data_IF_663233724393
#
_entry.id   IF_663233724393
#
_cell.length_a   1.000
_cell.length_b   1.000
_cell.length_c   1.000
_cell.angle_alpha   90.00
_cell.angle_beta   90.00
_cell.angle_gamma   90.00
#
_symmetry.space_group_name_H-M   'P 1'
#
loop_
_entity.id
_entity.type
_entity.pdbx_description
1 polymer ?
#
# COMPACT_ATOMS: atom_id res chain seq x y z
N UNK A 1 16.67 3.84 -4.89
CA UNK A 1 16.60 4.27 -6.24
C UNK A 1 16.09 3.66 -7.40
N UNK A 2 14.77 3.74 -7.74
CA UNK A 2 13.96 3.09 -9.03
C UNK A 2 15.17 2.75 -9.99
N UNK A 3 14.92 1.52 -10.22
CA UNK A 3 16.27 1.38 -11.51
C UNK A 3 15.42 1.95 -12.73
N UNK A 4 14.29 1.92 -13.12
CA UNK A 4 13.25 3.10 -14.02
C UNK A 4 14.20 4.46 -14.16
N UNK A 5 14.22 4.93 -12.84
CA UNK A 5 14.61 6.75 -13.08
C UNK A 5 16.35 6.77 -13.17
N UNK A 6 16.95 5.53 -12.73
CA UNK A 6 18.46 5.53 -13.37
C UNK A 6 18.62 5.46 -14.84
N UNK A 7 17.81 4.61 -15.34
CA UNK A 7 18.01 4.86 -17.24
C UNK A 7 17.47 5.73 -17.58
N UNK A 8 16.23 6.04 -17.31
CA UNK A 8 15.77 7.69 -17.72
C UNK A 8 16.90 8.86 -17.56
N UNK A 9 17.45 8.97 -16.54
CA UNK A 9 18.85 10.08 -16.53
C UNK A 9 19.84 9.47 -17.43
N UNK A 10 20.20 8.21 -17.20
CA UNK A 10 21.44 7.52 -17.92
C UNK A 10 21.07 8.19 -19.76
N UNK A 11 20.17 8.02 -20.08
CA UNK A 11 19.58 8.28 -21.63
C UNK A 11 19.66 9.78 -21.96
N UNK A 12 18.96 10.45 -20.97
CA UNK A 12 18.94 11.79 -21.01
C UNK A 12 20.50 12.35 -20.97
N UNK A 13 21.12 12.02 -19.89
CA UNK A 13 22.70 12.37 -20.08
C UNK A 13 23.35 12.15 -21.17
N UNK A 14 22.96 11.10 -21.89
CA UNK A 14 23.62 10.09 -23.07
C UNK A 14 23.29 11.55 -24.29
N UNK A 15 22.13 11.74 -24.51
CA UNK A 15 21.54 12.30 -25.24
C UNK A 15 21.85 13.63 -24.97
N UNK A 16 22.18 14.72 -24.08
CA UNK A 16 22.62 15.91 -24.16
C UNK A 16 23.93 15.90 -24.41
N UNK A 17 24.68 14.68 -24.09
CA UNK A 17 26.35 14.58 -24.58
C UNK A 17 26.58 14.76 -25.79
N UNK A 18 25.79 13.82 -26.00
CA UNK A 18 25.76 14.33 -27.67
C UNK A 18 25.50 14.81 -28.72
N UNK A 19 24.55 15.47 -28.12
CA UNK A 19 24.21 16.55 -28.97
C UNK A 19 25.04 17.70 -29.69
N UNK A 20 26.30 18.26 -28.77
CA UNK A 20 27.29 19.17 -30.00
C UNK A 20 28.41 18.17 -30.65
N UNK A 21 28.00 17.09 -30.44
CA UNK A 21 28.79 16.15 -31.62
C UNK A 21 28.50 15.50 -32.66
N UNK A 22 26.99 15.84 -32.58
CA UNK A 22 26.24 15.63 -33.71
C UNK A 22 25.84 16.64 -34.66
N UNK A 23 25.58 17.92 -33.84
CA UNK A 23 25.53 19.36 -34.19
C UNK A 23 26.74 19.70 -35.21
N UNK A 24 28.16 19.34 -34.43
CA UNK A 24 29.50 19.66 -35.35
C UNK A 24 29.36 18.66 -36.52
N UNK A 25 28.76 17.72 -36.62
CA UNK A 25 29.38 16.43 -38.28
C UNK A 25 27.82 17.09 -38.82
N UNK A 26 27.14 17.95 -38.28
CA UNK A 26 25.89 18.31 -39.38
C UNK A 26 26.06 20.28 -39.44
N UNK A 27 25.65 20.42 -40.77
CA UNK A 27 25.89 22.00 -40.90
C UNK A 27 24.54 22.74 -40.55
N UNK A 28 25.23 23.16 -39.27
CA UNK A 28 23.73 23.42 -38.19
C UNK A 28 23.68 25.57 -38.70
N UNK A 29 24.08 26.03 -39.61
CA UNK A 29 23.81 27.13 -39.77
C UNK A 29 25.07 27.66 -39.48
N UNK A 30 25.30 29.12 -40.20
CA UNK A 30 26.59 29.98 -39.74
C UNK A 30 26.13 31.23 -38.68
N UNK A 31 24.65 31.45 -38.16
CA UNK A 31 24.18 32.10 -37.30
C UNK A 31 22.70 31.35 -36.58
N UNK A 32 22.08 32.10 -35.12
CA UNK A 32 21.44 31.14 -34.23
C UNK A 32 20.29 31.84 -35.30
N UNK A 33 19.56 32.21 -35.90
CA UNK A 33 18.25 32.10 -36.85
C UNK A 33 18.13 30.51 -38.04
N UNK A 34 19.38 30.97 -38.52
CA UNK A 34 19.71 29.47 -39.51
C UNK A 34 19.58 28.06 -38.83
N UNK A 35 20.35 28.31 -37.55
CA UNK A 35 20.26 27.35 -36.67
C UNK A 35 18.84 26.94 -36.06
N UNK A 36 18.15 27.96 -35.82
CA UNK A 36 16.69 27.72 -35.17
C UNK A 36 15.60 27.01 -36.48
N UNK A 37 16.36 27.37 -37.62
CA UNK A 37 15.61 26.99 -38.48
C UNK A 37 15.79 25.29 -39.22
N UNK A 38 16.85 25.01 -38.77
CA UNK A 38 17.54 23.41 -39.29
C UNK A 38 16.30 22.24 -38.25
N UNK A 39 16.11 20.87 -39.35
CA UNK A 39 15.56 19.84 -38.80
C UNK A 39 16.44 19.35 -37.57
N UNK A 40 17.39 19.49 -37.48
CA UNK A 40 18.44 19.32 -36.24
C UNK A 40 18.22 19.89 -35.30
N UNK A 41 17.68 21.36 -35.07
CA UNK A 41 17.25 22.12 -33.79
C UNK A 41 15.98 21.95 -33.54
N UNK A 42 14.76 21.10 -34.32
CA UNK A 42 13.60 20.78 -34.33
C UNK A 42 13.79 20.35 -33.86
N UNK A 43 14.01 19.00 -33.89
CA UNK A 43 14.04 17.44 -33.67
C UNK A 43 14.93 17.23 -32.25
N UNK A 44 15.90 18.03 -32.12
CA UNK A 44 16.94 18.24 -30.95
C UNK A 44 16.12 18.44 -29.58
N UNK A 45 15.24 19.72 -29.94
CA UNK A 45 14.06 20.15 -28.69
C UNK A 45 13.28 19.43 -28.53
N UNK A 46 12.73 19.37 -29.44
CA UNK A 46 11.28 17.90 -29.31
C UNK A 46 11.88 16.79 -28.38
N UNK A 47 12.97 16.16 -28.96
CA UNK A 47 13.00 15.12 -27.99
C UNK A 47 13.69 15.50 -26.68
N UNK A 48 14.27 16.37 -26.59
CA UNK A 48 14.56 16.73 -25.29
C UNK A 48 13.67 17.07 -24.52
N UNK A 49 12.28 17.60 -25.20
CA UNK A 49 11.45 18.09 -24.49
C UNK A 49 10.67 16.76 -23.76
N UNK A 50 10.53 15.86 -24.76
CA UNK A 50 9.82 14.77 -24.36
C UNK A 50 10.68 13.36 -23.56
N UNK A 51 12.21 14.05 -23.08
CA UNK A 51 12.75 13.32 -21.97
C UNK A 51 12.57 13.43 -21.03
N UNK A 52 12.25 15.24 -20.65
CA UNK A 52 11.97 15.86 -19.48
C UNK A 52 10.77 15.84 -19.34
N UNK A 53 9.78 15.46 -20.19
CA UNK A 53 8.58 14.95 -20.04
C UNK A 53 8.38 14.25 -19.41
N UNK A 54 8.86 13.07 -19.45
CA UNK A 54 9.06 11.25 -19.02
C UNK A 54 9.64 11.38 -17.91
N UNK A 55 10.94 12.33 -17.63
CA UNK A 55 11.45 12.03 -16.09
C UNK A 55 10.24 12.90 -15.06
N UNK A 56 9.61 13.54 -15.29
CA UNK A 56 8.54 14.97 -14.81
C UNK A 56 7.22 13.80 -14.50
N UNK A 57 7.00 13.35 -15.46
CA UNK A 57 5.43 12.59 -15.26
C UNK A 57 5.93 11.06 -14.16
N UNK A 58 7.15 10.51 -14.60
CA UNK A 58 7.45 9.26 -13.66
C UNK A 58 7.93 9.75 -12.22
N UNK A 59 8.58 11.01 -12.13
CA UNK A 59 8.36 11.89 -10.70
C UNK A 59 7.09 11.75 -10.27
N UNK A 60 5.93 12.18 -11.12
CA UNK A 60 4.82 12.58 -10.34
C UNK A 60 4.10 11.66 -10.00
N UNK A 61 4.28 10.23 -10.66
CA UNK A 61 3.42 9.15 -10.43
C UNK A 61 4.76 8.60 -9.22
N UNK A 62 5.57 8.90 -9.02
CA UNK A 62 6.10 8.26 -8.00
C UNK A 62 5.88 8.46 -6.60
N UNK A 63 5.88 10.17 -6.90
CA UNK A 63 5.28 10.57 -5.46
C UNK A 63 3.30 10.45 -5.55
N UNK A 64 2.29 10.49 -6.34
CA UNK A 64 1.26 9.98 -6.03
C UNK A 64 1.21 8.94 -5.36
N UNK A 65 2.13 7.43 -5.92
CA UNK A 65 2.16 6.64 -5.38
C UNK A 65 2.55 6.59 -3.70
N UNK A 66 3.59 6.93 -3.48
CA UNK A 66 4.45 7.50 -2.19
C UNK A 66 2.97 8.06 -1.41
N UNK A 67 2.18 9.17 -1.49
CA UNK A 67 1.39 9.34 -0.83
C UNK A 67 0.52 9.14 -0.44
N UNK A 68 -0.53 7.92 -1.70
CA UNK A 68 -1.30 6.87 -1.58
C UNK A 68 -0.89 5.88 -0.26
N UNK A 69 0.28 5.37 -0.82
CA UNK A 69 0.90 4.57 0.27
C UNK A 69 1.31 4.59 1.90
N UNK A 70 1.54 6.14 1.94
CA UNK A 70 1.35 6.47 3.36
C UNK A 70 0.24 6.46 4.10
N UNK A 71 -1.24 6.96 3.19
CA UNK A 71 -2.38 7.37 3.59
C UNK A 71 -2.96 6.07 3.83
N UNK A 72 -3.04 5.14 3.25
CA UNK A 72 -3.08 3.33 3.45
C UNK A 72 -2.42 3.41 4.85
N UNK A 73 -1.28 3.40 5.01
CA UNK A 73 -0.47 3.35 6.07
C UNK A 73 -0.75 4.08 7.39
N UNK A 74 -1.33 4.76 7.37
CA UNK A 74 -1.64 5.39 8.55
C UNK A 74 -3.20 5.05 8.92
N UNK A 75 -3.88 4.18 8.18
CA UNK A 75 -5.66 4.06 8.04
C UNK A 75 -5.68 2.36 9.21
N UNK A 76 -6.30 2.95 10.97
CA UNK A 76 -6.16 1.85 11.66
C UNK A 76 -7.77 0.96 11.69
N UNK A 77 -8.19 1.15 10.75
CA UNK A 77 -9.58 0.58 10.55
C UNK A 77 -9.94 -0.17 9.15
N UNK A 78 -10.34 -1.59 9.34
CA UNK A 78 -10.52 -1.58 8.36
C UNK A 78 -11.61 -1.25 7.51
N UNK A 79 -11.79 -0.85 6.25
CA UNK A 79 -12.45 -0.02 5.48
C UNK A 79 -14.05 -0.28 5.19
N UNK A 80 -14.03 -2.33 5.40
CA UNK A 80 -15.00 -2.83 5.24
C UNK A 80 -16.26 -3.40 6.30
N UNK A 81 -15.54 -3.35 7.22
CA UNK A 81 -16.48 -3.94 8.45
C UNK A 81 -16.46 -2.57 9.85
N UNK A 82 -15.19 -1.99 9.50
CA UNK A 82 -14.97 -0.47 10.78
C UNK A 82 -14.28 -0.80 12.03
N UNK A 83 -14.00 -2.62 11.61
CA UNK A 83 -13.24 -3.12 12.86
C UNK A 83 -11.39 -2.44 13.01
N UNK A 84 -10.49 -2.42 13.69
CA UNK A 84 -9.26 -2.72 13.75
C UNK A 84 -8.51 -3.19 12.78
N UNK A 85 -7.91 -2.76 12.01
CA UNK A 85 -7.06 -3.48 11.36
C UNK A 85 -5.66 -4.38 11.57
N UNK A 86 -5.44 -5.32 11.44
CA UNK A 86 -4.11 -5.64 11.12
C UNK A 86 -3.01 -4.94 12.13
N UNK A 87 -3.11 -3.74 11.82
CA UNK A 87 -1.91 -2.65 12.01
C UNK A 87 -2.21 -2.62 13.27
N UNK A 88 -3.59 -1.77 13.54
CA UNK A 88 -4.01 -1.43 15.01
C UNK A 88 -3.61 -2.85 15.50
N UNK A 89 -4.40 -3.44 15.44
CA UNK A 89 -3.98 -4.80 16.38
C UNK A 89 -2.64 -4.88 16.72
N UNK A 90 -1.51 -5.38 15.72
CA UNK A 90 -0.33 -5.28 15.87
C UNK A 90 0.51 -3.93 17.41
N UNK A 91 0.30 -2.81 17.23
CA UNK A 91 0.34 -2.02 17.83
C UNK A 91 -0.55 -1.96 20.03
N UNK A 92 -1.32 -2.85 19.43
CA UNK A 92 -1.81 -3.23 20.87
C UNK A 92 -1.17 -4.19 21.34
N UNK A 93 -0.89 -4.96 20.22
CA UNK A 93 -0.07 -6.59 20.87
C UNK A 93 1.36 -6.22 21.39
N UNK A 94 1.97 -5.23 20.50
CA UNK A 94 3.29 -4.79 21.11
C UNK A 94 3.30 -3.71 22.54
N UNK A 95 2.46 -2.78 22.73
CA UNK A 95 2.05 -2.69 23.63
C UNK A 95 1.80 -3.47 25.17
N UNK A 96 0.81 -4.52 24.73
CA UNK A 96 0.80 -5.25 25.96
C UNK A 96 2.27 -6.23 26.27
N UNK A 97 2.96 -6.42 24.93
CA UNK A 97 4.32 -7.22 25.40
C UNK A 97 5.12 -6.02 26.29
N UNK A 98 5.23 -4.66 26.26
CA UNK A 98 6.04 -4.08 26.50
C UNK A 98 5.44 -3.84 28.07
N UNK A 99 4.30 -3.89 28.52
CA UNK A 99 3.80 -3.55 29.94
C UNK A 99 3.63 -4.85 30.65
N UNK A 100 3.98 -6.15 30.38
CA UNK A 100 4.07 -7.43 30.54
C UNK A 100 4.91 -8.27 30.16
N UNK A 101 6.25 -7.68 30.70
CA UNK A 101 7.39 -8.51 30.62
C UNK A 101 7.61 -10.04 31.53
N UNK A 102 6.80 -9.84 32.28
CA UNK A 102 6.90 -10.78 33.67
C UNK A 102 5.62 -11.81 34.17
N UNK A 103 4.92 -12.26 33.08
CA UNK A 103 3.37 -12.75 33.31
C UNK A 103 3.29 -14.16 32.23
N UNK A 104 3.94 -14.95 31.94
CA UNK A 104 3.63 -15.84 31.20
C UNK A 104 2.21 -16.58 31.42
N UNK A 105 1.63 -16.72 30.23
CA UNK A 105 0.09 -17.46 29.73
C UNK A 105 -0.68 -16.79 30.23
N UNK A 106 -1.23 -15.47 30.54
CA UNK A 106 -2.43 -14.75 30.46
C UNK A 106 -2.98 -14.29 29.02
N UNK A 107 -2.00 -14.06 27.95
CA UNK A 107 -2.73 -13.13 26.86
C UNK A 107 -2.75 -14.21 26.13
N UNK A 108 -4.33 -14.62 25.30
CA UNK A 108 -4.59 -15.44 24.18
C UNK A 108 -4.63 -14.61 23.33
N UNK A 109 -4.36 -15.10 21.92
CA UNK A 109 -4.78 -14.63 20.89
C UNK A 109 -6.13 -15.66 20.41
N UNK A 110 -6.92 -15.65 19.61
CA UNK A 110 -7.93 -16.37 18.77
C UNK A 110 -8.02 -16.03 17.84
N UNK A 111 -7.70 -16.64 16.36
CA UNK A 111 -7.87 -16.67 15.25
C UNK A 111 -9.55 -16.99 14.96
N UNK A 112 -10.37 -16.47 14.20
CA UNK A 112 -11.55 -16.83 13.37
C UNK A 112 -11.64 -16.96 11.79
N UNK A 113 -11.67 -18.05 11.08
CA UNK A 113 -12.15 -17.76 9.91
C UNK A 113 -12.97 -18.66 8.86
N UNK A 114 -13.90 -17.51 8.56
CA UNK A 114 -15.00 -18.31 7.75
C UNK A 114 -14.81 -19.40 6.51
N UNK A 115 -15.64 -20.37 7.03
CA UNK A 115 -15.58 -21.34 6.24
C UNK A 115 -16.41 -21.65 5.54
N UNK A 116 -15.75 -22.11 4.19
CA UNK A 116 -16.18 -21.86 2.81
C UNK A 116 -16.73 -20.39 2.28
N UNK A 117 -16.20 -19.40 2.96
CA UNK A 117 -16.50 -17.89 2.54
C UNK A 117 -16.30 -17.39 0.89
N UNK A 118 -15.31 -18.55 0.25
CA UNK A 118 -15.39 -18.51 -1.01
C UNK A 118 -16.66 -19.05 -1.84
N UNK A 119 -17.21 -19.97 -2.07
CA UNK A 119 -18.58 -20.18 -1.96
C UNK A 119 -19.34 -19.25 -1.67
N UNK A 120 -19.67 -18.62 -0.78
CA UNK A 120 -20.75 -17.51 -0.44
C UNK A 120 -19.98 -16.12 -2.02
N UNK A 121 -19.04 -16.36 -2.04
CA UNK A 121 -18.70 -15.09 -3.23
C UNK A 121 -19.54 -15.57 -4.95
N UNK A 122 -18.69 -16.84 -5.09
CA UNK A 122 -19.33 -17.44 -6.15
C UNK A 122 -20.75 -18.01 -6.30
N UNK A 123 -21.39 -18.34 -5.26
CA UNK A 123 -22.42 -18.44 -5.41
C UNK A 123 -23.51 -17.39 -5.71
N UNK A 124 -23.12 -16.11 -4.43
CA UNK A 124 -23.95 -14.81 -4.56
C UNK A 124 -23.31 -13.59 -4.78
N UNK A 125 -22.43 -13.56 -5.36
CA UNK A 125 -21.68 -12.11 -5.50
C UNK A 125 -20.49 -11.84 -4.37
N UNK A 126 -19.68 -10.88 -4.88
CA UNK A 126 -19.46 -10.32 -3.67
C UNK A 126 -19.59 -9.36 -2.87
N UNK A 127 -20.56 -8.68 -3.06
CA UNK A 127 -21.98 -7.97 -2.74
C UNK A 127 -22.16 -8.54 -1.53
N UNK A 128 -22.68 -9.40 -1.74
CA UNK A 128 -23.33 -10.55 -0.82
C UNK A 128 -22.24 -11.21 0.42
N UNK A 129 -20.78 -11.72 -0.30
CA UNK A 129 -19.47 -12.05 1.00
C UNK A 129 -19.48 -10.19 1.44
N UNK A 130 -19.54 -9.34 1.12
CA UNK A 130 -18.64 -8.36 1.79
C UNK A 130 -20.31 -7.89 3.11
N UNK A 131 -21.58 -7.93 2.65
CA UNK A 131 -22.50 -8.03 3.54
C UNK A 131 -22.09 -8.94 5.06
N UNK A 132 -21.83 -10.30 4.81
CA UNK A 132 -21.83 -11.53 5.55
C UNK A 132 -20.54 -11.21 6.67
N UNK A 133 -19.59 -10.63 5.55
CA UNK A 133 -18.61 -9.85 6.44
C UNK A 133 -18.99 -8.89 7.82
N UNK A 134 -19.39 -8.09 7.18
CA UNK A 134 -19.68 -6.46 7.92
C UNK A 134 -20.87 -7.36 8.83
N UNK A 135 -21.58 -8.63 8.79
CA UNK A 135 -22.72 -9.08 10.23
C UNK A 135 -22.06 -9.69 11.19
N UNK A 136 -21.34 -10.36 10.54
CA UNK A 136 -20.03 -11.87 11.33
C UNK A 136 -18.97 -10.41 12.33
N UNK A 137 -18.64 -9.20 11.83
CA UNK A 137 -17.75 -8.44 12.59
C UNK A 137 -18.96 -7.74 13.61
N UNK A 138 -19.89 -7.06 13.18
CA UNK A 138 -20.73 -6.56 14.23
C UNK A 138 -21.53 -7.80 15.52
N UNK A 139 -21.08 -9.07 14.79
CA UNK A 139 -21.75 -10.64 15.48
C UNK A 139 -20.59 -10.59 17.09
N UNK A 140 -19.49 -10.56 16.34
CA UNK A 140 -18.31 -10.67 17.06
C UNK A 140 -18.16 -9.33 18.20
N UNK A 141 -17.97 -8.50 17.25
CA UNK A 141 -17.63 -7.02 18.47
C UNK A 141 -19.12 -6.82 19.61
N UNK A 142 -19.96 -6.98 19.33
CA UNK A 142 -21.22 -7.66 20.18
C UNK A 142 -20.99 -8.11 21.42
N UNK A 143 -20.11 -9.17 20.88
CA UNK A 143 -19.77 -10.30 22.00
C UNK A 143 -19.00 -10.58 22.49
N UNK A 144 -18.08 -9.75 21.94
CA UNK A 144 -16.64 -9.77 22.82
C UNK A 144 -16.68 -9.46 24.25
N UNK A 145 -15.73 -9.68 25.02
CA UNK A 145 -15.60 -9.24 26.50
C UNK A 145 -15.22 -7.25 26.44
N UNK A 146 -14.96 -6.93 27.36
CA UNK A 146 -14.73 -5.09 27.07
C UNK A 146 -13.56 -5.22 26.82
N UNK A 147 -12.85 -6.21 27.36
CA UNK A 147 -10.84 -5.70 27.60
C UNK A 147 -9.98 -6.73 27.03
N UNK A 148 -11.20 -7.28 25.62
CA UNK A 148 -10.61 -7.77 24.05
C UNK A 148 -10.46 -6.78 22.94
N UNK A 149 -9.60 -7.25 22.73
CA UNK A 149 -9.10 -5.97 21.09
C UNK A 149 -9.76 -7.27 19.97
N UNK A 150 -10.54 -7.05 18.83
CA UNK A 150 -10.81 -7.71 17.78
C UNK A 150 -10.78 -6.68 16.75
N UNK A 151 -9.98 -7.21 15.79
CA UNK A 151 -9.17 -6.99 15.04
C UNK A 151 -9.78 -7.75 13.58
N UNK A 152 -10.00 -7.30 11.93
CA UNK A 152 -9.67 -7.98 10.42
C UNK A 152 -8.43 -7.81 10.12
N UNK A 153 -7.71 -9.26 10.12
CA UNK A 153 -6.80 -8.74 9.26
C UNK A 153 -6.49 -8.94 7.76
N UNK A 154 -7.28 -9.44 7.07
CA UNK A 154 -7.56 -9.47 5.78
C UNK A 154 -8.41 -10.83 5.84
N UNK A 155 -9.04 -10.28 3.83
CA UNK A 155 -10.28 -11.41 3.29
C UNK A 155 -10.95 -11.67 4.63
N UNK A 156 -11.14 -13.22 4.71
CA UNK A 156 -12.44 -13.66 5.88
C UNK A 156 -11.83 -13.98 7.46
N UNK A 157 -9.99 -13.30 7.52
CA UNK A 157 -10.04 -13.84 9.07
C UNK A 157 -10.13 -12.53 9.85
N UNK A 158 -10.25 -12.95 11.02
CA UNK A 158 -10.53 -12.08 12.22
C UNK A 158 -9.36 -12.73 13.48
N UNK A 159 -8.87 -11.77 14.00
CA UNK A 159 -8.16 -12.21 15.31
C UNK A 159 -8.82 -11.15 16.74
N UNK A 160 -8.99 -12.29 17.43
CA UNK A 160 -9.46 -11.62 18.94
C UNK A 160 -8.36 -11.80 19.91
N UNK A 161 -7.52 -10.56 20.77
CA UNK A 161 -6.49 -10.65 21.61
C UNK A 161 -7.15 -10.42 22.74
N UNK A 162 -7.24 -11.29 23.73
CA UNK A 162 -7.55 -11.65 25.20
C UNK A 162 -6.57 -11.15 26.12
N UNK A 163 -6.21 -10.41 26.89
CA UNK A 163 -5.29 -9.68 27.76
C UNK A 163 -5.60 -10.06 29.10
N UNK A 164 -4.95 -10.64 29.91
CA UNK A 164 -4.90 -11.40 31.32
C UNK A 164 -5.81 -12.01 31.53
N UNK A 165 -6.18 -12.72 30.53
CA UNK A 165 -7.64 -13.91 30.99
C UNK A 165 -6.84 -15.23 31.66
N UNK A 166 -7.63 -15.87 32.05
CA UNK A 166 -7.18 -17.70 32.53
C UNK A 166 -7.56 -18.03 30.76
N UNK A 167 -6.98 -19.22 31.08
CA UNK A 167 -7.35 -20.22 30.04
C UNK A 167 -9.09 -20.85 29.97
N UNK A 168 -9.38 -21.11 30.58
CA UNK A 168 -10.91 -21.59 30.88
C UNK A 168 -11.64 -20.50 29.96
N UNK A 169 -11.61 -19.32 30.45
CA UNK A 169 -12.01 -17.96 30.25
C UNK A 169 -11.81 -17.63 28.96
N UNK A 170 -11.10 -17.75 28.70
CA UNK A 170 -10.46 -17.45 27.00
C UNK A 170 -11.20 -18.43 26.23
N UNK A 171 -11.16 -19.31 26.49
CA UNK A 171 -12.04 -20.54 25.86
C UNK A 171 -13.42 -20.39 25.76
N UNK A 172 -13.86 -20.20 26.81
CA UNK A 172 -15.44 -19.76 27.24
C UNK A 172 -15.43 -18.74 26.27
N UNK A 173 -14.94 -17.55 25.97
CA UNK A 173 -15.19 -16.61 24.74
C UNK A 173 -15.10 -17.23 23.36
N UNK A 174 -14.32 -18.42 23.39
CA UNK A 174 -14.70 -18.29 22.01
C UNK A 174 -15.33 -19.28 21.43
N UNK A 175 -16.41 -19.88 22.25
CA UNK A 175 -17.50 -20.96 22.56
C UNK A 175 -18.72 -20.29 22.12
N UNK A 176 -18.93 -19.25 22.81
CA UNK A 176 -19.98 -18.26 22.06
C UNK A 176 -20.26 -17.34 21.43
#
# INVERSE_FOLDING_TARGET
>A
LNRVLLWLLAITSLHFLLKPLVAMRWNTGANEAEFASTTYAIVSQVTSGLLLLAIGLFILISVLQTVVQTNHAEARHDHLTGLPNRRALQEVFDALVQATPQRPGRDFLAIFDLDHFKRINDNCGHDKGDQVLREIAACLDRNRPASAHLARIGGEEFILLLADQSMEGAASVCET
#
